data_IF_808221237461
#
_entry.id   IF_808221237461
#
_cell.length_a   1.000
_cell.length_b   1.000
_cell.length_c   1.000
_cell.angle_alpha   90.00
_cell.angle_beta   90.00
_cell.angle_gamma   90.00
#
_symmetry.space_group_name_H-M   'P 1'
#
loop_
_entity.id
_entity.type
_entity.pdbx_description
1 polymer ?
#
# COMPACT_ATOMS: atom_id res chain seq x y z
N UNK A 1 -6.22 -8.99 -12.78
CA UNK A 1 -5.91 -9.94 -11.43
C UNK A 1 -6.01 -9.09 -10.34
N UNK A 2 -6.23 -9.39 -9.39
CA UNK A 2 -6.21 -9.07 -7.90
C UNK A 2 -5.25 -9.44 -7.47
N UNK A 3 -4.17 -8.61 -6.92
CA UNK A 3 -2.67 -8.92 -6.16
C UNK A 3 -3.14 -8.92 -5.09
N UNK A 4 -4.22 -8.07 -4.41
CA UNK A 4 -4.57 -8.54 -2.96
C UNK A 4 -4.79 -10.15 -2.35
N UNK A 5 -4.45 -10.33 -1.60
CA UNK A 5 -5.13 -11.46 -1.01
C UNK A 5 -6.21 -11.11 0.24
N UNK A 6 -7.41 -11.29 0.02
CA UNK A 6 -8.46 -11.13 0.85
C UNK A 6 -9.46 -12.26 1.34
N UNK A 7 -8.95 -12.71 2.53
CA UNK A 7 -9.55 -14.31 2.72
C UNK A 7 -10.80 -13.67 4.04
N UNK A 8 -10.51 -13.43 4.91
CA UNK A 8 -11.63 -13.06 6.04
C UNK A 8 -11.33 -11.53 6.68
N UNK A 9 -12.45 -10.10 6.68
CA UNK A 9 -12.45 -9.54 7.17
C UNK A 9 -11.29 -7.70 6.60
N UNK A 10 -11.28 -7.93 5.41
CA UNK A 10 -10.10 -7.43 4.68
C UNK A 10 -11.34 -6.79 3.76
N UNK A 11 -11.61 -5.45 3.51
CA UNK A 11 -12.47 -4.88 2.34
C UNK A 11 -11.85 -3.75 1.14
N UNK A 12 -11.98 -4.32 -0.49
CA UNK A 12 -11.36 -3.28 -0.98
C UNK A 12 -12.03 -1.78 -0.85
N UNK A 13 -10.95 -1.05 -1.19
CA UNK A 13 -11.10 0.55 -0.85
C UNK A 13 -10.76 1.45 -2.02
N UNK A 14 -10.94 2.02 -2.08
CA UNK A 14 -10.34 3.47 -3.31
C UNK A 14 -9.23 4.72 -2.47
N UNK A 15 -8.80 4.55 -3.42
CA UNK A 15 -7.83 5.64 -2.67
C UNK A 15 -8.52 6.92 -1.80
N UNK A 16 -9.47 7.59 -2.44
CA UNK A 16 -10.32 8.50 -1.29
C UNK A 16 -10.91 8.24 -0.23
N UNK A 17 -11.28 6.64 -0.14
CA UNK A 17 -11.58 6.01 0.99
C UNK A 17 -10.48 6.23 1.97
N UNK A 18 -9.28 6.03 1.90
CA UNK A 18 -8.39 5.98 2.55
C UNK A 18 -7.79 7.37 2.97
N UNK A 19 -8.80 8.34 2.39
CA UNK A 19 -8.27 9.86 2.70
C UNK A 19 -9.52 10.00 4.18
N UNK A 20 -10.27 9.50 4.00
CA UNK A 20 -11.87 10.21 4.85
C UNK A 20 -11.57 8.89 6.23
N UNK A 21 -10.10 7.95 6.64
CA UNK A 21 -9.93 7.61 7.78
C UNK A 21 -9.50 8.80 8.34
N UNK A 22 -10.13 8.62 9.86
CA UNK A 22 -9.71 9.72 10.59
C UNK A 22 -8.36 9.43 11.12
N UNK A 23 -7.31 10.22 11.19
CA UNK A 23 -5.72 10.27 12.22
C UNK A 23 -6.11 10.05 13.15
N UNK A 24 -5.64 8.79 13.92
CA UNK A 24 -5.54 9.17 15.56
C UNK A 24 -4.74 10.16 16.23
N UNK A 25 -5.10 10.98 17.15
CA UNK A 25 -3.94 11.80 17.88
C UNK A 25 -2.59 11.72 17.81
N UNK A 26 -1.88 12.16 17.91
CA UNK A 26 -0.37 12.55 17.96
C UNK A 26 -0.13 12.77 19.50
N UNK A 27 0.88 11.43 19.70
CA UNK A 27 1.42 11.36 21.15
C UNK A 27 3.18 11.39 21.05
N UNK A 28 3.29 11.55 22.42
CA UNK A 28 5.27 11.89 22.32
C UNK A 28 5.72 10.87 21.61
N UNK A 29 5.22 9.58 21.26
CA UNK A 29 5.86 8.67 20.88
C UNK A 29 5.51 8.17 19.65
N UNK A 30 4.29 9.08 18.91
CA UNK A 30 3.82 8.31 17.72
C UNK A 30 3.23 9.56 17.12
N UNK A 31 3.66 9.18 16.20
CA UNK A 31 3.30 9.95 14.47
C UNK A 31 2.92 9.40 13.65
N UNK A 32 1.11 9.78 13.35
CA UNK A 32 0.60 8.84 12.78
C UNK A 32 1.08 9.52 11.32
N UNK A 33 0.93 8.12 10.25
CA UNK A 33 1.48 8.73 8.89
C UNK A 33 0.13 8.39 8.19
N UNK A 34 -0.54 9.05 7.80
CA UNK A 34 -2.21 8.99 6.80
C UNK A 34 -2.09 7.88 6.16
N UNK A 35 -3.26 7.37 5.73
CA UNK A 35 -3.14 6.16 4.80
C UNK A 35 -3.12 6.33 3.18
N UNK A 36 -3.60 7.82 3.26
CA UNK A 36 -3.78 8.44 1.91
C UNK A 36 -2.81 9.02 1.36
N UNK A 37 -2.13 9.83 2.47
CA UNK A 37 -0.79 10.25 1.86
C UNK A 37 0.41 9.01 1.66
N UNK A 38 0.37 7.75 3.00
CA UNK A 38 1.56 6.96 2.53
C UNK A 38 1.02 6.76 0.95
N UNK A 39 -0.19 6.09 0.66
CA UNK A 39 -0.24 5.55 -0.43
C UNK A 39 -0.33 6.66 -1.89
N UNK A 40 -0.25 7.75 -2.09
CA UNK A 40 0.06 8.39 -2.55
C UNK A 40 1.63 9.02 -2.98
N UNK A 41 2.15 8.82 -1.97
CA UNK A 41 3.32 9.89 -2.24
C UNK A 41 4.29 8.41 -2.22
N UNK A 42 4.08 7.15 -2.20
CA UNK A 42 4.76 5.83 -2.41
C UNK A 42 4.39 6.02 -4.38
N UNK A 43 3.27 6.44 -4.52
CA UNK A 43 3.06 6.63 -6.37
C UNK A 43 3.74 7.20 -7.11
N UNK A 44 3.70 8.72 -6.25
CA UNK A 44 4.55 9.99 -6.66
C UNK A 44 6.22 9.71 -6.35
N UNK A 45 6.86 9.11 -5.37
CA UNK A 45 8.15 8.70 -5.46
C UNK A 45 8.53 7.99 -6.34
N UNK A 46 7.70 6.77 -6.99
CA UNK A 46 8.13 5.63 -7.63
C UNK A 46 8.46 6.12 -8.93
N UNK A 47 6.99 7.09 -9.38
CA UNK A 47 6.89 7.62 -10.72
C UNK A 47 7.81 8.19 -11.25
N UNK A 48 9.02 9.38 -10.22
CA UNK A 48 10.08 10.03 -10.38
C UNK A 48 11.40 9.06 -9.91
N UNK A 49 11.27 7.83 -9.67
CA UNK A 49 12.55 7.15 -9.31
C UNK A 49 12.67 6.01 -10.32
N UNK A 50 11.30 5.52 -10.96
CA UNK A 50 11.56 4.00 -11.54
C UNK A 50 11.39 4.78 -12.82
N UNK A 51 12.25 4.88 -13.09
CA UNK A 51 12.50 5.71 -14.90
C UNK A 51 12.45 4.43 -15.97
N UNK A 52 11.92 4.58 -16.88
CA UNK A 52 10.95 3.46 -17.90
C UNK A 52 10.28 2.77 -17.35
N UNK A 53 9.59 2.42 -16.19
CA UNK A 53 8.80 1.85 -15.65
C UNK A 53 7.57 3.19 -15.87
N UNK A 54 6.11 2.16 -15.85
CA UNK A 54 4.52 2.69 -15.99
C UNK A 54 4.13 1.91 -15.16
N UNK A 55 3.37 2.82 -14.31
CA UNK A 55 2.56 2.12 -13.01
C UNK A 55 1.25 2.00 -14.16
N UNK A 56 0.83 0.50 -13.60
CA UNK A 56 -0.21 -0.39 -14.09
C UNK A 56 -1.54 -0.72 -13.38
N UNK A 57 -1.46 -0.53 -11.95
CA UNK A 57 -2.28 -0.23 -11.16
C UNK A 57 -2.31 0.08 -10.01
N UNK A 58 -3.28 0.09 -8.79
CA UNK A 58 -2.72 -0.11 -7.72
C UNK A 58 -4.25 -0.41 -7.13
N UNK A 59 -3.73 -1.06 -5.89
CA UNK A 59 -4.72 -1.71 -5.29
C UNK A 59 -4.68 -2.02 -3.39
N UNK A 60 -6.12 -1.46 -3.18
CA UNK A 60 -5.84 -0.99 -1.83
C UNK A 60 -6.96 -1.50 -0.88
N UNK A 61 -6.56 -2.23 0.11
CA UNK A 61 -7.63 -2.95 1.34
C UNK A 61 -7.67 -2.23 2.54
N UNK A 62 -8.43 -2.31 3.54
CA UNK A 62 -8.83 -2.05 4.83
C UNK A 62 -9.08 -2.88 5.65
N UNK A 63 -8.71 -3.00 6.77
CA UNK A 63 -9.54 -3.52 7.91
C UNK A 63 -9.87 -3.22 9.05
N UNK A 64 -10.60 -4.03 9.70
CA UNK A 64 -11.02 -3.17 11.65
C UNK A 64 -11.20 -1.96 11.53
N UNK A 65 -12.18 -1.44 10.48
CA UNK A 65 -12.93 -0.13 9.94
C UNK A 65 -11.95 0.74 9.94
N UNK A 66 -10.91 0.54 9.33
CA UNK A 66 -9.81 1.41 8.86
C UNK A 66 -8.53 1.61 9.90
N UNK A 67 -8.99 1.17 10.65
CA UNK A 67 -7.64 1.10 11.56
C UNK A 67 -6.23 0.70 10.71
N UNK A 68 -6.06 -0.32 9.57
CA UNK A 68 -5.67 -1.03 9.35
C UNK A 68 -5.14 -0.76 8.12
N UNK A 69 -4.54 -0.79 7.36
CA UNK A 69 -4.47 -0.56 5.59
C UNK A 69 -3.26 -1.58 5.09
N UNK A 70 -3.46 -1.94 4.08
CA UNK A 70 -2.58 -2.19 2.99
C UNK A 70 -2.62 -2.17 1.45
N UNK A 71 -1.80 -2.27 0.81
CA UNK A 71 -1.85 -1.67 -0.97
C UNK A 71 -0.50 -1.63 -1.30
N UNK A 72 -0.77 -2.30 -2.67
CA UNK A 72 0.46 -2.48 -3.73
C UNK A 72 0.06 -1.63 -4.90
N UNK A 73 0.95 -1.33 -5.67
CA UNK A 73 1.20 -0.89 -6.90
C UNK A 73 2.04 -1.31 -7.18
N UNK A 74 1.55 -2.00 -8.48
CA UNK A 74 2.53 -2.88 -9.86
C UNK A 74 2.66 -1.65 -11.13
N UNK A 75 3.81 -1.78 -11.78
CA UNK A 75 4.38 -1.35 -12.76
C UNK A 75 4.89 -1.93 -13.65
N UNK A 76 4.24 -1.70 -14.78
CA UNK A 76 5.29 -2.55 -16.08
C UNK A 76 6.55 -1.81 -16.34
N UNK A 77 7.87 -2.76 -17.17
CA UNK A 77 8.77 -1.85 -17.42
C UNK A 77 8.58 -2.03 -19.22
N UNK A 78 8.31 -0.95 -18.80
CA UNK A 78 8.38 0.12 -20.55
C UNK A 78 9.56 0.08 -21.58
N UNK A 79 10.39 -0.87 -21.27
CA UNK A 79 11.62 -0.46 -22.03
C UNK A 79 11.49 -2.40 -22.61
N UNK A 80 11.95 -2.91 -21.76
CA UNK A 80 11.91 -4.43 -21.84
C UNK A 80 10.70 -5.67 -22.03
N UNK A 81 9.83 -4.66 -21.42
CA UNK A 81 7.72 -5.81 -21.26
C UNK A 81 8.38 -6.82 -20.83
N UNK A 82 9.13 -6.96 -20.09
CA UNK A 82 9.94 -8.25 -19.34
C UNK A 82 9.18 -8.06 -17.82
N UNK A 83 10.08 -7.81 -17.12
CA UNK A 83 9.68 -8.05 -16.00
C UNK A 83 9.35 -6.62 -15.05
N UNK A 84 8.24 -7.13 -14.55
CA UNK A 84 7.43 -5.99 -14.17
C UNK A 84 8.25 -5.35 -12.31
N UNK A 85 7.08 -4.23 -11.59
CA UNK A 85 8.11 -3.84 -10.24
C UNK A 85 6.65 -3.74 -9.73
N UNK A 86 6.92 -4.20 -8.62
CA UNK A 86 5.77 -4.38 -7.23
C UNK A 86 5.89 -3.43 -6.25
N UNK A 87 5.09 -2.51 -5.37
CA UNK A 87 5.47 -1.80 -4.46
C UNK A 87 4.50 -2.58 -3.59
N UNK A 88 4.67 -3.35 -2.22
CA UNK A 88 3.72 -3.86 -1.49
C UNK A 88 4.01 -2.68 -0.37
N UNK A 89 2.96 -2.27 0.07
CA UNK A 89 3.10 -1.49 1.76
C UNK A 89 1.65 -1.70 3.01
N UNK A 90 1.85 -1.87 3.87
CA UNK A 90 1.02 -1.90 5.17
C UNK A 90 1.25 -0.32 5.92
N UNK A 91 0.12 -0.48 6.44
CA UNK A 91 -0.10 0.65 7.61
C UNK A 91 -0.82 0.33 8.93
N UNK A 92 -0.74 1.25 9.86
CA UNK A 92 -1.79 1.13 11.37
C UNK A 92 -2.06 2.36 11.96
N UNK A 93 -3.24 2.75 12.31
CA UNK A 93 -3.49 3.43 13.46
C UNK A 93 -3.43 2.99 14.83
N UNK A 94 -3.99 1.78 15.07
CA UNK A 94 -4.37 0.92 16.18
C UNK A 94 -2.68 0.44 16.86
N UNK A 95 -1.49 1.45 15.91
CA UNK A 95 -0.56 0.52 16.80
C UNK A 95 -0.01 -0.04 16.74
N UNK A 96 -0.11 -1.42 16.07
CA UNK A 96 -0.31 -2.37 15.74
C UNK A 96 1.13 -3.22 15.10
N UNK A 97 1.76 -2.28 14.49
CA UNK A 97 2.65 -2.39 13.63
C UNK A 97 2.90 -1.00 13.05
N UNK A 98 4.28 -0.79 13.10
CA UNK A 98 4.74 0.37 11.89
C UNK A 98 4.51 0.00 10.44
N UNK A 99 4.64 1.42 9.84
CA UNK A 99 4.56 1.43 8.47
C UNK A 99 5.65 0.29 7.90
N UNK A 100 5.02 -0.58 6.74
CA UNK A 100 6.18 -1.49 6.09
C UNK A 100 5.67 -1.18 4.80
N UNK A 101 6.91 -1.86 3.88
CA UNK A 101 7.48 -1.42 2.44
C UNK A 101 7.86 -2.56 2.20
N UNK A 102 7.30 -3.51 1.42
CA UNK A 102 8.10 -4.45 0.59
C UNK A 102 8.74 -3.50 -1.18
N UNK A 103 9.23 -4.36 -1.11
CA UNK A 103 9.48 -4.01 -3.28
C UNK A 103 9.91 -5.24 -3.82
N UNK A 104 9.63 -5.91 -5.00
CA UNK A 104 9.86 -7.14 -6.06
C UNK A 104 9.53 -7.36 -7.34
N UNK A 105 9.99 -7.99 -7.95
CA UNK A 105 9.10 -8.67 -9.12
C UNK A 105 7.02 -8.98 -9.38
N UNK A 106 7.18 -9.37 -8.26
CA UNK A 106 6.10 -9.13 -7.13
C UNK A 106 6.33 -8.97 -5.57
N UNK A 107 4.85 -8.64 -5.16
CA UNK A 107 4.99 -8.55 -3.50
C UNK A 107 3.66 -9.59 -3.29
N UNK A 108 3.28 -9.71 -2.29
CA UNK A 108 2.55 -10.65 -1.46
C UNK A 108 2.09 -9.94 -0.65
N UNK A 109 0.49 -9.11 -0.29
CA UNK A 109 0.01 -8.21 0.20
C UNK A 109 -1.38 -9.36 0.89
N UNK A 110 -1.49 -9.38 1.93
CA UNK A 110 -2.97 -10.26 2.76
C UNK A 110 -3.36 -9.29 3.77
N UNK A 111 -5.04 -9.39 3.57
CA UNK A 111 -5.75 -8.82 4.71
C UNK A 111 -4.92 -9.40 6.47
N UNK A 112 -4.61 -10.11 6.43
CA UNK A 112 -3.96 -10.68 7.75
C UNK A 112 -2.57 -9.60 8.00
N UNK A 113 -2.30 -8.33 6.92
CA UNK A 113 -1.15 -7.54 6.96
C UNK A 113 0.05 -8.53 6.63
N UNK A 114 -0.03 -9.60 6.52
CA UNK A 114 1.64 -10.34 5.55
C UNK A 114 1.87 -9.35 4.78
N UNK A 115 2.86 -9.42 4.49
CA UNK A 115 3.61 -8.74 3.67
C UNK A 115 5.17 -9.11 3.14
N UNK A 116 4.93 -9.56 1.91
CA UNK A 116 6.54 -10.06 1.42
C UNK A 116 6.92 -9.50 -0.06
N UNK A 117 8.25 -9.61 -0.43
CA UNK A 117 8.62 -9.24 -1.76
C UNK A 117 9.97 -9.54 -2.28
#
# INVERSE_FOLDING_TARGET
MNELLLHKGGEYCTLNDLRDVPLPPETRTYRPVSHYDLAKNLAEVSGGLLRGFEMQGAQYGMVRDGAQMFGVHTYKNGISGSMGLSVGFRNSYDKSMSVGIAIGASVFVCDNLALTG
#
